data_IF_152887427167
#
_entry.id   IF_152887427167
#
_cell.length_a   1.000
_cell.length_b   1.000
_cell.length_c   1.000
_cell.angle_alpha   90.00
_cell.angle_beta   90.00
_cell.angle_gamma   90.00
#
_symmetry.space_group_name_H-M   'P 1'
#
loop_
_entity.id
_entity.type
_entity.pdbx_description
1 polymer ?
#
# COMPACT_ATOMS: atom_id res chain seq x y z
N UNK A 1 33.51 24.18 15.68
CA UNK A 1 34.14 22.78 15.40
C UNK A 1 32.73 22.05 16.46
N UNK A 2 32.14 20.68 15.59
CA UNK A 2 31.39 19.82 16.56
C UNK A 2 32.22 18.61 17.53
N UNK A 3 32.17 18.57 18.76
CA UNK A 3 32.71 17.82 19.28
C UNK A 3 32.27 16.65 19.29
N UNK A 4 32.99 15.66 19.71
CA UNK A 4 32.51 13.90 19.76
C UNK A 4 31.09 13.76 20.17
N UNK A 5 30.02 14.47 20.49
CA UNK A 5 28.93 14.20 21.33
C UNK A 5 28.25 14.46 20.00
N UNK A 6 28.71 15.06 19.78
CA UNK A 6 27.40 15.94 18.04
C UNK A 6 27.52 15.07 17.10
N UNK A 7 28.64 14.13 17.08
CA UNK A 7 29.01 13.47 15.85
C UNK A 7 28.51 12.11 16.66
N UNK A 8 28.25 11.51 17.70
CA UNK A 8 27.27 10.67 17.90
C UNK A 8 25.39 10.71 17.95
N UNK A 9 25.40 11.99 18.00
CA UNK A 9 24.17 12.44 18.08
C UNK A 9 23.85 12.63 16.42
N UNK A 10 24.55 12.92 15.65
CA UNK A 10 24.36 12.98 13.97
C UNK A 10 24.29 11.30 13.80
N UNK A 11 25.33 10.46 14.00
CA UNK A 11 25.16 9.31 13.77
C UNK A 11 24.09 8.26 14.32
N UNK A 12 23.23 8.80 15.15
CA UNK A 12 22.33 8.25 15.90
C UNK A 12 20.90 8.53 15.17
N UNK A 13 21.16 9.80 14.74
CA UNK A 13 19.87 10.53 14.16
C UNK A 13 19.28 9.63 12.89
N UNK A 14 20.81 9.61 11.91
CA UNK A 14 20.95 8.64 10.53
C UNK A 14 20.54 7.40 11.21
N UNK A 15 21.07 6.64 11.77
CA UNK A 15 20.94 5.02 12.18
C UNK A 15 18.85 5.17 12.40
N UNK A 16 18.60 6.34 12.92
CA UNK A 16 17.32 5.90 13.54
C UNK A 16 16.27 6.14 12.32
N UNK A 17 16.77 7.49 10.74
CA UNK A 17 16.11 7.39 9.77
C UNK A 17 16.38 6.49 8.96
N UNK A 18 17.52 5.10 8.90
CA UNK A 18 17.89 4.26 8.59
C UNK A 18 16.52 3.18 8.29
N UNK A 19 16.04 2.93 10.03
CA UNK A 19 15.48 1.89 9.95
C UNK A 19 13.80 2.26 8.99
N UNK A 20 13.12 3.09 8.62
CA UNK A 20 12.36 3.73 7.85
C UNK A 20 12.42 3.01 6.47
N UNK A 21 13.28 2.83 5.97
CA UNK A 21 13.49 2.45 4.44
C UNK A 21 13.26 1.24 4.09
N UNK A 22 13.13 0.26 5.29
CA UNK A 22 13.32 -1.32 5.29
C UNK A 22 11.97 -2.05 5.00
N UNK A 23 11.03 -1.40 4.49
CA UNK A 23 9.78 -2.04 4.81
C UNK A 23 8.75 -2.35 2.76
N UNK A 24 9.99 -2.91 2.92
CA UNK A 24 9.78 -3.74 1.11
C UNK A 24 9.05 -5.16 2.04
N UNK A 25 7.52 -5.19 1.32
CA UNK A 25 7.16 -6.82 2.17
C UNK A 25 7.66 -7.57 0.70
N UNK A 26 7.94 -9.20 1.53
CA UNK A 26 8.57 -10.36 0.58
C UNK A 26 7.68 -10.04 -0.50
N UNK A 27 8.17 -10.54 -2.03
CA UNK A 27 6.88 -10.51 -2.89
C UNK A 27 5.99 -11.74 -3.14
N UNK A 28 6.55 -12.59 -2.56
CA UNK A 28 5.53 -13.80 -2.53
C UNK A 28 4.36 -13.87 -1.30
N UNK A 29 4.94 -12.54 -0.17
CA UNK A 29 3.67 -12.43 0.48
C UNK A 29 2.91 -10.68 0.43
N UNK A 30 3.10 -10.33 -1.03
CA UNK A 30 2.74 -9.13 -1.60
C UNK A 30 1.40 -9.78 -1.96
N UNK A 31 0.04 -8.87 -1.96
CA UNK A 31 -1.53 -9.14 -2.32
C UNK A 31 -1.75 -8.00 -3.07
N UNK A 32 -1.44 -7.19 -3.25
CA UNK A 32 -1.95 -5.83 -4.23
C UNK A 32 -2.00 -6.66 -5.57
N UNK A 33 -3.29 -7.11 -6.20
CA UNK A 33 -3.35 -7.20 -7.42
C UNK A 33 -3.98 -8.63 -7.37
N UNK A 34 -4.92 -8.75 -8.70
CA UNK A 34 -5.53 -10.04 -8.85
C UNK A 34 -4.92 -11.19 -9.53
N UNK A 35 -3.55 -11.08 -10.27
CA UNK A 35 -2.91 -12.03 -10.96
C UNK A 35 -1.14 -11.78 -11.31
N UNK A 36 -0.91 -12.52 -11.74
CA UNK A 36 0.60 -12.01 -11.62
C UNK A 36 1.07 -10.87 -12.23
N UNK A 37 0.51 -10.52 -12.73
CA UNK A 37 0.64 -9.00 -13.97
C UNK A 37 0.53 -7.99 -13.32
N UNK A 38 -0.92 -7.71 -12.73
CA UNK A 38 -0.97 -6.86 -11.74
C UNK A 38 -0.73 -6.81 -10.43
N UNK A 39 -0.14 -7.81 -9.49
CA UNK A 39 0.58 -8.12 -8.54
C UNK A 39 1.97 -7.63 -8.82
N UNK A 40 2.57 -7.77 -10.08
CA UNK A 40 4.31 -7.33 -10.29
C UNK A 40 3.89 -5.56 -10.93
N UNK A 41 2.96 -5.52 -11.05
CA UNK A 41 2.96 -3.77 -11.58
C UNK A 41 2.63 -3.08 -10.15
N UNK A 42 1.44 -3.32 -9.57
CA UNK A 42 1.40 -2.75 -8.44
C UNK A 42 3.16 -3.12 -6.89
N UNK A 43 3.58 -4.17 -7.29
CA UNK A 43 4.65 -4.27 -6.40
C UNK A 43 6.13 -3.37 -6.86
N UNK A 44 6.03 -3.29 -8.45
CA UNK A 44 7.24 -2.46 -8.98
C UNK A 44 6.63 -0.67 -8.96
N UNK A 45 5.58 -0.22 -9.08
CA UNK A 45 4.94 0.84 -8.93
C UNK A 45 5.10 1.38 -7.61
N UNK A 46 4.69 0.32 -6.43
CA UNK A 46 5.21 1.00 -5.17
C UNK A 46 6.54 0.59 -4.03
N UNK A 47 7.27 0.49 -4.95
CA UNK A 47 8.27 0.33 -4.26
C UNK A 47 9.32 1.36 -3.64
N UNK A 48 8.86 2.84 -4.01
CA UNK A 48 9.49 4.02 -3.12
C UNK A 48 7.85 4.24 -2.20
N UNK A 49 7.09 3.41 -2.19
CA UNK A 49 5.92 3.73 -1.10
C UNK A 49 6.02 2.84 0.00
N UNK A 50 5.22 3.35 0.90
CA UNK A 50 5.12 2.01 2.47
C UNK A 50 4.73 0.85 2.20
N UNK A 51 5.30 -0.52 1.11
CA UNK A 51 4.39 -1.31 0.86
C UNK A 51 3.91 -2.24 2.24
N UNK A 52 4.68 -2.33 2.86
CA UNK A 52 3.68 -2.81 4.27
C UNK A 52 2.14 -2.06 4.33
N UNK A 53 2.08 -0.98 4.58
CA UNK A 53 0.64 -0.56 4.98
C UNK A 53 -0.07 -0.66 3.89
N UNK A 54 0.56 -0.43 2.30
CA UNK A 54 -0.31 -0.73 1.06
C UNK A 54 -0.51 -1.93 0.94
N UNK A 55 -0.15 -2.60 1.10
CA UNK A 55 -0.12 -4.67 1.00
C UNK A 55 -1.33 -5.35 2.33
N UNK A 56 -1.02 -4.24 3.62
CA UNK A 56 -2.13 -4.62 4.29
C UNK A 56 -3.52 -4.16 4.29
N UNK A 57 -3.48 -2.63 3.39
CA UNK A 57 -4.65 -2.49 2.80
C UNK A 57 -5.27 -3.30 1.36
N UNK A 58 -4.76 -3.90 0.91
CA UNK A 58 -4.88 -4.75 0.05
C UNK A 58 -5.56 -6.29 0.51
N UNK A 59 -4.86 -6.71 1.56
CA UNK A 59 -5.03 -7.99 2.45
C UNK A 59 -6.64 -7.55 2.67
N UNK A 60 -7.28 -6.62 3.57
CA UNK A 60 -8.62 -6.08 3.74
C UNK A 60 -9.46 -6.02 2.67
N UNK A 61 -8.97 -5.41 1.51
CA UNK A 61 -9.76 -5.43 0.20
C UNK A 61 -10.54 -6.92 -0.09
N UNK A 62 -9.48 -7.45 -0.48
CA UNK A 62 -9.39 -8.94 -0.84
C UNK A 62 -10.55 -9.42 0.36
N UNK A 63 -10.09 -9.68 1.32
CA UNK A 63 -11.24 -10.40 2.71
C UNK A 63 -12.54 -9.71 2.70
N UNK A 64 -12.96 -8.26 2.12
CA UNK A 64 -13.86 -7.81 2.17
C UNK A 64 -15.20 -8.37 0.80
N UNK A 65 -14.06 -8.49 -0.63
CA UNK A 65 -14.51 -9.54 -1.40
C UNK A 65 -14.94 -10.69 -1.60
N UNK A 66 -14.11 -11.11 -1.08
CA UNK A 66 -13.86 -12.72 -0.82
C UNK A 66 -15.22 -13.05 0.44
N UNK A 67 -15.97 -12.07 1.21
CA UNK A 67 -16.67 -12.17 2.33
C UNK A 67 -18.04 -12.24 1.25
N UNK A 68 -18.34 -11.99 0.24
CA UNK A 68 -19.63 -11.60 -0.50
C UNK A 68 -20.69 -11.12 0.41
N UNK A 69 -20.66 -9.96 1.14
CA UNK A 69 -21.81 -9.62 1.94
C UNK A 69 -21.90 -8.12 1.99
N UNK A 70 -20.74 -7.24 1.41
CA UNK A 70 -20.90 -5.58 1.02
C UNK A 70 -20.70 -5.49 -0.65
N UNK A 71 -21.61 -4.90 -0.88
CA UNK A 71 -21.32 -3.98 -2.14
C UNK A 71 -19.94 -3.74 -2.51
N UNK A 72 -19.15 -4.01 -3.64
CA UNK A 72 -17.93 -3.14 -4.31
C UNK A 72 -17.94 -1.62 -4.30
N UNK A 73 -18.72 -1.16 -4.07
CA UNK A 73 -18.60 0.36 -3.79
C UNK A 73 -17.72 0.53 -2.25
N UNK A 74 -18.89 -0.25 -1.53
CA UNK A 74 -18.19 -0.61 0.05
C UNK A 74 -16.63 -0.58 0.03
N UNK A 75 -16.52 -1.72 -0.20
CA UNK A 75 -15.17 -2.25 0.30
C UNK A 75 -14.25 -1.80 -0.57
N UNK A 76 -14.02 -0.91 -2.04
CA UNK A 76 -13.66 0.14 -2.49
C UNK A 76 -13.57 1.61 -2.00
N UNK A 77 -14.61 1.91 -1.30
CA UNK A 77 -14.75 3.03 -0.36
C UNK A 77 -13.78 2.38 0.92
N UNK A 78 -13.89 1.61 1.59
CA UNK A 78 -12.69 1.11 3.07
C UNK A 78 -11.43 1.47 2.28
N UNK A 79 -10.98 0.31 1.10
CA UNK A 79 -9.94 0.40 0.63
C UNK A 79 -9.44 1.66 0.52
N UNK A 80 -9.88 2.37 -0.32
CA UNK A 80 -9.39 4.04 -0.81
C UNK A 80 -9.45 4.73 0.42
N UNK A 81 -9.98 4.68 1.34
CA UNK A 81 -9.89 5.37 2.88
C UNK A 81 -8.54 4.71 3.87
N UNK A 82 -8.53 3.70 3.65
CA UNK A 82 -7.28 2.70 4.17
C UNK A 82 -6.18 3.70 3.48
N UNK A 83 -5.81 3.79 2.24
CA UNK A 83 -4.86 4.07 1.50
C UNK A 83 -4.89 5.87 1.65
N UNK A 84 -5.56 6.46 2.45
CA UNK A 84 -5.45 7.89 2.55
C UNK A 84 -4.96 7.86 3.95
N UNK A 85 -5.25 6.96 4.94
CA UNK A 85 -4.34 7.68 6.18
C UNK A 85 -3.00 6.74 6.01
N UNK A 86 -2.09 6.31 4.75
CA UNK A 86 -0.85 6.14 4.92
C UNK A 86 0.08 7.42 5.00
N UNK A 87 0.66 8.00 5.79
CA UNK A 87 1.72 9.13 5.62
C UNK A 87 3.06 8.10 4.54
N UNK A 88 2.81 9.09 3.74
CA UNK A 88 4.22 9.04 2.50
C UNK A 88 4.61 10.06 2.30
N UNK A 89 6.02 9.47 1.39
CA UNK A 89 6.17 10.88 0.18
C UNK A 89 5.30 11.41 -0.79
N UNK A 90 5.33 12.83 -1.26
CA UNK A 90 3.95 13.39 -2.17
C UNK A 90 3.88 12.58 -3.60
N UNK A 91 5.07 11.58 -4.34
CA UNK A 91 4.38 10.19 -5.64
C UNK A 91 3.60 9.47 -4.48
N UNK A 92 3.94 8.86 -4.20
CA UNK A 92 2.98 7.81 -3.39
C UNK A 92 1.55 8.44 -2.74
N UNK A 93 1.86 9.66 -2.49
CA UNK A 93 0.01 10.24 -1.99
C UNK A 93 -0.51 10.58 -3.68
N UNK A 94 -0.20 11.19 -4.18
CA UNK A 94 -0.39 12.05 -5.31
C UNK A 94 -0.55 11.15 -6.75
N UNK A 95 0.01 9.75 -6.80
CA UNK A 95 0.02 9.00 -7.71
C UNK A 95 -0.21 7.78 -7.26
N UNK A 96 0.30 6.87 -6.79
CA UNK A 96 0.13 5.29 -6.39
C UNK A 96 -0.61 4.78 -5.71
N UNK A 97 -1.57 5.64 -4.22
CA UNK A 97 -2.00 5.20 -3.94
C UNK A 97 -3.63 5.39 -4.51
N UNK A 98 -3.81 7.15 -4.94
CA UNK A 98 -5.06 6.83 -5.85
C UNK A 98 -5.12 5.51 -7.12
N UNK A 99 -4.19 5.55 -8.04
CA UNK A 99 -4.09 5.09 -8.81
C UNK A 99 -4.78 3.22 -8.47
N UNK A 100 -4.51 2.71 -7.17
CA UNK A 100 -4.99 1.39 -7.07
C UNK A 100 -6.26 2.27 -6.22
N UNK A 101 -6.17 2.99 -5.62
CA UNK A 101 -7.93 3.49 -5.38
C UNK A 101 -8.89 3.70 -6.71
N UNK A 102 -8.26 4.06 -7.47
CA UNK A 102 -9.13 4.23 -9.08
C UNK A 102 -9.15 3.05 -9.61
N UNK A 103 -8.26 1.85 -9.82
CA UNK A 103 -8.20 0.36 -10.12
C UNK A 103 -9.05 0.09 -9.91
N UNK A 104 -9.26 -0.15 -8.83
CA UNK A 104 -10.70 -1.39 -7.80
C UNK A 104 -11.66 -0.54 -8.55
N UNK A 105 -11.95 0.77 -8.59
CA UNK A 105 -13.28 1.26 -8.58
C UNK A 105 -13.71 1.08 -10.07
N UNK A 106 -12.95 0.85 -11.64
CA UNK A 106 -13.23 0.54 -12.43
C UNK A 106 -12.62 -0.79 -12.94
N UNK A 107 -12.35 -1.41 -12.00
CA UNK A 107 -11.61 -2.82 -12.68
C UNK A 107 -12.19 -4.01 -11.82
N UNK A 108 -12.95 -3.78 -10.75
CA UNK A 108 -13.47 -4.64 -9.18
C UNK A 108 -14.46 -5.02 -9.67
N UNK A 109 -15.32 -5.23 -10.52
CA UNK A 109 -16.91 -5.55 -10.93
C UNK A 109 -16.08 -7.11 -11.39
N UNK A 110 -15.11 -7.27 -11.98
CA UNK A 110 -14.11 -8.44 -12.55
C UNK A 110 -14.25 -9.26 -11.19
N UNK A 111 -13.91 -9.13 -10.28
CA UNK A 111 -13.32 -10.07 -9.30
C UNK A 111 -14.45 -9.72 -7.89
N UNK A 112 -15.14 -8.83 -7.85
CA UNK A 112 -16.22 -9.16 -6.78
C UNK A 112 -17.18 -10.44 -7.42
N UNK A 113 -18.05 -10.90 -5.97
CA UNK A 113 -18.71 -11.78 -6.27
C UNK A 113 -20.10 -11.59 -7.09
N UNK A 114 -20.58 -12.00 -8.28
CA UNK A 114 -21.40 -11.84 -8.69
C UNK A 114 -22.85 -11.39 -8.81
N UNK A 115 -23.03 -11.42 -7.64
CA UNK A 115 -24.43 -10.74 -6.97
C UNK A 115 -24.16 -9.23 -6.84
N UNK A 116 -22.87 -8.51 -6.05
CA UNK A 116 -22.94 -7.73 -6.21
C UNK A 116 -22.26 -6.45 -6.98
N UNK A 117 -22.32 -6.62 -8.01
CA UNK A 117 -21.10 -5.44 -9.23
C UNK A 117 -22.66 -4.73 -9.52
#
# INVERSE_FOLDING_TARGET
>A
MCNVRCIYAVLFIVFLSFKTYAQLVPYEEFRCGSGSISTSISYTSSYFCDQIQLNQCCMYHDLCYAGCTLPQMECDNQFCECLATIISNPFCQSIVYPSHCNFVRLFGNLFICPMMG
#
